data_IF_300617591255
#
_entry.id   IF_300617591255
#
_cell.length_a   1.000
_cell.length_b   1.000
_cell.length_c   1.000
_cell.angle_alpha   90.00
_cell.angle_beta   90.00
_cell.angle_gamma   90.00
#
_symmetry.space_group_name_H-M   'P 1'
#
loop_
_entity.id
_entity.type
_entity.pdbx_description
1 polymer ?
#
# COMPACT_ATOMS: atom_id res chain seq x y z
N UNK A 1 12.94 24.24 -12.55
CA UNK A 1 12.43 24.10 -10.84
C UNK A 1 10.87 24.49 -10.79
N UNK A 2 10.34 23.44 -11.45
CA UNK A 2 8.98 23.66 -11.72
C UNK A 2 7.87 22.84 -11.76
N UNK A 3 8.78 21.49 -12.12
CA UNK A 3 7.69 20.12 -13.08
C UNK A 3 7.39 18.84 -12.19
N UNK A 4 8.74 19.16 -10.93
CA UNK A 4 8.93 17.94 -10.10
C UNK A 4 8.05 17.97 -8.73
N UNK A 5 7.49 19.07 -8.47
CA UNK A 5 5.99 19.50 -7.25
C UNK A 5 5.00 19.23 -8.03
N UNK A 6 4.72 19.07 -9.07
CA UNK A 6 3.02 18.66 -9.52
C UNK A 6 2.90 17.36 -10.11
N UNK A 7 4.07 16.31 -10.02
CA UNK A 7 4.10 15.01 -9.94
C UNK A 7 3.49 14.45 -8.54
N UNK A 8 4.61 15.52 -7.42
CA UNK A 8 4.72 15.42 -6.01
C UNK A 8 2.53 15.18 -5.68
N UNK A 9 2.01 16.48 -5.70
CA UNK A 9 0.55 16.62 -5.65
C UNK A 9 -0.44 15.90 -5.70
N UNK A 10 -0.12 14.90 -7.32
CA UNK A 10 -1.29 14.13 -7.19
C UNK A 10 -0.91 12.35 -6.89
N UNK A 11 -0.09 12.41 -6.37
CA UNK A 11 0.37 11.09 -6.16
C UNK A 11 0.49 10.31 -4.58
N UNK A 12 -1.07 10.72 -4.34
CA UNK A 12 -1.39 10.25 -3.04
C UNK A 12 -2.10 8.99 -3.32
N UNK A 13 -2.60 8.67 -4.46
CA UNK A 13 -3.10 7.03 -4.86
C UNK A 13 -2.05 6.98 -5.78
N UNK A 14 -1.48 5.45 -5.82
CA UNK A 14 -1.05 4.87 -6.87
C UNK A 14 -2.28 4.01 -7.68
N UNK A 15 -1.86 3.64 -8.85
CA UNK A 15 -2.96 2.25 -9.68
C UNK A 15 -2.91 1.03 -8.82
N UNK A 16 -1.72 0.91 -8.01
CA UNK A 16 -1.78 -0.59 -7.54
C UNK A 16 -1.18 -0.14 -5.71
N UNK A 17 -1.39 -1.73 -5.24
CA UNK A 17 -0.81 -0.96 -3.31
C UNK A 17 0.91 -0.55 -3.49
N UNK A 18 1.31 0.14 -3.45
CA UNK A 18 2.94 0.47 -3.24
C UNK A 18 3.68 -0.27 -1.78
N UNK A 19 4.73 -1.10 -2.26
CA UNK A 19 5.57 -1.86 -1.50
C UNK A 19 6.00 -0.66 -0.71
N UNK A 20 6.42 0.06 -0.59
CA UNK A 20 7.06 1.39 -0.09
C UNK A 20 5.81 1.33 1.63
N UNK A 21 4.91 1.17 1.03
CA UNK A 21 3.49 1.36 2.47
C UNK A 21 3.81 0.18 3.18
N UNK A 22 3.90 -1.36 2.81
CA UNK A 22 4.47 -2.31 3.39
C UNK A 22 4.73 -1.70 5.19
N UNK A 23 5.98 -1.36 5.37
CA UNK A 23 6.11 -0.75 7.50
C UNK A 23 5.74 0.05 7.68
N UNK A 24 4.40 0.57 7.26
CA UNK A 24 3.53 1.62 7.67
C UNK A 24 2.39 0.43 8.36
N UNK A 25 1.78 -0.41 7.55
CA UNK A 25 1.21 -1.48 8.36
C UNK A 25 1.89 -2.05 9.67
N UNK A 26 2.67 -2.34 10.08
CA UNK A 26 2.95 -2.89 10.86
C UNK A 26 1.83 -2.82 12.24
N UNK A 27 2.02 -2.32 12.83
CA UNK A 27 0.75 -1.95 14.04
C UNK A 27 -0.35 -1.97 14.39
N UNK A 28 -1.10 -2.27 12.37
CA UNK A 28 -2.57 -2.08 12.44
C UNK A 28 -3.49 -3.87 12.97
N UNK A 29 -2.46 -4.68 13.49
CA UNK A 29 -3.31 -6.00 13.45
C UNK A 29 -2.43 -7.13 14.11
N UNK A 30 -2.16 -6.22 15.79
CA UNK A 30 -1.75 -7.40 16.81
C UNK A 30 0.04 -8.29 16.22
N UNK A 31 0.13 -8.90 17.26
CA UNK A 31 1.68 -9.25 16.73
C UNK A 31 2.46 -10.30 15.70
N UNK A 32 1.68 -11.14 15.51
CA UNK A 32 1.49 -12.35 14.16
C UNK A 32 1.76 -10.99 13.06
N UNK A 33 1.02 -10.26 12.70
CA UNK A 33 1.30 -9.26 11.44
C UNK A 33 2.24 -8.98 11.40
N UNK A 34 2.19 -7.94 12.87
CA UNK A 34 3.70 -6.70 13.00
C UNK A 34 5.10 -8.17 12.54
N UNK A 35 4.97 -9.47 13.10
CA UNK A 35 5.96 -9.82 12.87
C UNK A 35 6.13 -10.02 11.40
N UNK A 36 5.10 -10.45 10.79
CA UNK A 36 5.04 -10.86 9.25
C UNK A 36 5.21 -9.71 8.43
N UNK A 37 4.74 -8.50 8.59
CA UNK A 37 5.50 -7.03 8.40
C UNK A 37 6.81 -6.78 8.30
N UNK A 38 7.11 -6.96 9.42
CA UNK A 38 8.81 -6.58 9.66
C UNK A 38 9.77 -7.87 9.04
N UNK A 39 9.06 -8.94 8.83
CA UNK A 39 10.04 -9.79 8.07
C UNK A 39 10.05 -9.22 6.42
N UNK A 40 8.88 -9.15 5.80
CA UNK A 40 8.65 -8.56 4.26
C UNK A 40 9.38 -7.36 4.30
N UNK A 41 9.31 -6.34 5.30
CA UNK A 41 10.14 -4.89 4.93
C UNK A 41 11.46 -4.95 4.80
N UNK A 42 11.97 -5.91 5.46
CA UNK A 42 13.71 -6.60 5.30
C UNK A 42 13.76 -6.97 4.70
N UNK A 43 13.11 -7.59 3.17
CA UNK A 43 13.82 -7.88 1.93
C UNK A 43 13.65 -6.69 0.81
N UNK A 44 14.69 -7.11 -0.36
CA UNK A 44 14.31 -6.43 -1.33
C UNK A 44 13.03 -6.22 -2.07
N UNK A 45 12.15 -5.00 -2.55
CA UNK A 45 11.13 -5.42 -3.48
C UNK A 45 10.75 -6.45 -4.15
N UNK A 46 12.24 -6.92 -5.30
CA UNK A 46 11.95 -8.04 -5.68
C UNK A 46 12.13 -9.15 -5.01
N UNK A 47 12.11 -9.30 -3.86
CA UNK A 47 12.15 -10.82 -3.41
C UNK A 47 10.48 -11.28 -3.81
N UNK A 48 10.40 -12.43 -3.82
CA UNK A 48 8.96 -13.29 -3.83
C UNK A 48 8.18 -12.73 -2.55
N UNK A 49 8.80 -12.86 -1.73
CA UNK A 49 7.64 -12.67 -0.17
C UNK A 49 6.92 -11.34 -0.31
N UNK A 50 8.09 -10.15 -1.04
CA UNK A 50 7.55 -8.70 -0.70
C UNK A 50 6.03 -9.03 -2.23
N UNK A 51 6.48 -9.33 -3.25
CA UNK A 51 5.90 -9.34 -4.46
C UNK A 51 4.65 -9.67 -4.20
N UNK A 52 4.75 -11.49 -3.44
CA UNK A 52 3.69 -12.15 -2.63
C UNK A 52 2.85 -11.03 -1.57
N UNK A 53 3.16 -10.51 -0.80
CA UNK A 53 2.32 -9.19 0.10
C UNK A 53 1.87 -8.18 -0.57
N UNK A 54 2.57 -7.99 -1.33
CA UNK A 54 2.09 -6.82 -2.49
C UNK A 54 0.94 -7.28 -3.08
N UNK A 55 0.88 -8.51 -3.68
CA UNK A 55 -0.02 -9.03 -4.76
C UNK A 55 -1.48 -9.47 -3.70
N UNK A 56 -1.28 -10.09 -2.59
CA UNK A 56 -2.13 -10.13 -1.19
C UNK A 56 -2.82 -8.66 -0.90
N UNK A 57 -2.22 -7.89 -1.08
CA UNK A 57 -2.60 -6.34 -0.23
C UNK A 57 -3.41 -5.82 -1.72
N UNK A 58 -3.38 -6.36 -2.98
CA UNK A 58 -3.53 -5.46 -4.41
C UNK A 58 -5.61 -6.16 -4.23
N UNK A 59 -5.47 -7.79 -3.64
CA UNK A 59 -6.67 -8.39 -3.81
C UNK A 59 -7.44 -7.78 -2.67
N UNK A 60 -7.19 -7.88 -1.41
CA UNK A 60 -7.72 -7.47 -0.24
C UNK A 60 -8.31 -5.57 -0.52
N UNK A 61 -7.28 -4.80 -0.98
CA UNK A 61 -7.72 -3.50 -1.26
C UNK A 61 -8.88 -3.39 -1.78
N UNK A 62 -8.63 -4.31 -3.18
CA UNK A 62 -9.64 -4.15 -4.13
C UNK A 62 -9.12 -3.11 -5.35
N UNK A 63 -7.60 -2.94 -5.45
CA UNK A 63 -6.91 -1.91 -6.29
C UNK A 63 -7.23 -2.03 -7.84
N UNK A 64 -7.72 -3.19 -8.68
CA UNK A 64 -8.40 -3.60 -9.86
C UNK A 64 -9.64 -2.75 -10.09
N UNK A 65 -10.58 -1.94 -8.96
CA UNK A 65 -11.78 -1.72 -9.17
C UNK A 65 -11.41 -0.02 -8.84
N UNK A 66 -10.27 0.49 -8.07
CA UNK A 66 -9.72 1.60 -8.05
C UNK A 66 -9.33 2.00 -9.11
N UNK A 67 -9.97 3.21 -9.64
CA UNK A 67 -9.76 4.51 -10.52
C UNK A 67 -10.71 5.72 -10.59
N UNK A 68 -9.89 6.50 -11.18
CA UNK A 68 -9.82 7.87 -10.62
C UNK A 68 -10.90 8.71 -10.36
N UNK A 69 -12.39 8.06 -11.13
CA UNK A 69 -13.57 8.20 -10.23
C UNK A 69 -14.39 7.38 -9.30
N UNK A 70 -13.19 7.17 -8.49
CA UNK A 70 -13.92 5.95 -6.92
C UNK A 70 -13.04 6.96 -5.76
N UNK A 71 -14.32 7.15 -5.13
CA UNK A 71 -13.79 8.19 -3.81
C UNK A 71 -12.45 6.77 -2.98
N UNK A 72 -12.35 5.85 -2.92
CA UNK A 72 -11.46 4.89 -2.79
C UNK A 72 -9.77 5.61 -3.49
N UNK A 73 -9.47 6.17 -5.01
CA UNK A 73 -8.35 6.71 -5.18
C UNK A 73 -7.83 8.06 -5.01
N UNK A 74 -9.41 8.44 -4.78
CA UNK A 74 -9.11 10.57 -3.83
C UNK A 74 -8.41 10.45 -2.29
N UNK A 75 -9.42 8.90 -1.87
CA UNK A 75 -9.02 9.07 0.16
C UNK A 75 -7.01 8.17 0.16
N UNK A 76 -6.54 7.43 -1.20
CA UNK A 76 -5.27 7.50 -1.09
C UNK A 76 -5.23 6.12 -0.25
N UNK A 77 -3.74 5.07 -1.17
CA UNK A 77 -3.82 4.30 -0.86
C UNK A 77 -2.96 3.31 0.98
N UNK A 78 -2.64 4.63 1.15
CA UNK A 78 -2.07 4.16 2.98
C UNK A 78 -3.69 4.44 3.47
N UNK A 79 -4.52 5.42 3.63
CA UNK A 79 -5.92 5.10 4.00
C UNK A 79 -6.83 3.50 3.38
N UNK A 80 -6.95 3.45 2.42
CA UNK A 80 -7.21 2.11 2.13
C UNK A 80 -6.72 0.42 2.59
N UNK A 81 -5.49 0.27 2.83
CA UNK A 81 -4.74 -0.07 3.34
C UNK A 81 -4.97 -0.50 4.70
N UNK A 82 -4.74 0.77 5.44
CA UNK A 82 -5.18 0.89 6.65
C UNK A 82 -6.59 0.41 7.29
N UNK A 83 -7.36 0.78 6.48
CA UNK A 83 -8.86 0.59 6.68
C UNK A 83 -9.08 -1.03 6.44
N UNK A 84 -8.26 -1.27 5.78
CA UNK A 84 -8.31 -3.16 5.04
C UNK A 84 -7.71 -4.00 6.02
N UNK A 85 -6.92 -3.38 6.67
CA UNK A 85 -5.93 -4.22 7.77
C UNK A 85 -6.03 -4.39 9.20
N UNK A 86 -7.12 -3.08 9.35
CA UNK A 86 -7.94 -2.66 10.78
C UNK A 86 -9.48 -3.33 10.62
N UNK A 87 -10.17 -3.92 9.37
CA UNK A 87 -11.72 -4.25 9.33
C UNK A 87 -11.58 -5.71 9.87
#
# INVERSE_FOLDING_TARGET
MSDLSEFAIHAKAELLFPAHLIPVLGELRGPEWQDLVEQVAALPETHPDVLAFVLMMIELDGCMKCNSNNYKFLRGCYLCATQTVQS
#
